data_IF_152317651208
#
_entry.id   IF_152317651208
#
_cell.length_a   1.000
_cell.length_b   1.000
_cell.length_c   1.000
_cell.angle_alpha   90.00
_cell.angle_beta   90.00
_cell.angle_gamma   90.00
#
_symmetry.space_group_name_H-M   'P 1'
#
loop_
_entity.id
_entity.type
_entity.pdbx_description
1 polymer ?
#
# COMPACT_ATOMS: atom_id res chain seq x y z
N UNK A 1 5.90 16.37 -19.18
CA UNK A 1 5.80 15.68 -18.15
C UNK A 1 5.99 14.47 -18.08
N UNK A 2 6.16 13.09 -19.48
CA UNK A 2 7.06 12.27 -19.64
C UNK A 2 8.31 12.22 -19.65
N UNK A 3 9.08 13.37 -20.38
CA UNK A 3 10.09 13.57 -21.20
C UNK A 3 11.23 13.79 -19.78
N UNK A 4 12.28 12.85 -20.45
CA UNK A 4 13.38 13.05 -19.46
C UNK A 4 14.52 14.02 -18.41
N UNK A 5 13.68 15.15 -18.98
CA UNK A 5 14.32 17.00 -18.64
C UNK A 5 13.55 17.80 -17.90
N UNK A 6 14.29 18.36 -16.94
CA UNK A 6 14.06 19.41 -16.32
C UNK A 6 12.57 19.04 -15.18
N UNK A 7 12.88 19.04 -14.27
CA UNK A 7 12.22 18.88 -13.09
C UNK A 7 11.10 20.13 -13.05
N UNK A 8 11.79 21.52 -13.25
CA UNK A 8 11.33 22.56 -13.13
C UNK A 8 9.90 22.80 -14.43
N UNK A 9 10.19 22.10 -15.44
CA UNK A 9 9.30 22.19 -16.68
C UNK A 9 8.18 21.30 -16.77
N UNK A 10 8.29 20.37 -16.06
CA UNK A 10 7.44 18.79 -15.43
C UNK A 10 6.49 19.99 -14.42
N UNK A 11 6.87 20.32 -13.28
CA UNK A 11 6.34 21.11 -12.58
C UNK A 11 5.19 22.53 -13.20
N UNK A 12 6.01 22.97 -13.68
CA UNK A 12 4.98 24.25 -14.55
C UNK A 12 3.88 23.64 -15.34
N UNK A 13 4.20 22.47 -15.87
CA UNK A 13 3.45 22.22 -17.18
C UNK A 13 2.08 21.54 -15.89
N UNK A 14 2.93 20.87 -15.30
CA UNK A 14 1.73 20.42 -14.13
C UNK A 14 0.42 21.50 -13.52
N UNK A 15 1.40 22.46 -13.22
CA UNK A 15 0.31 23.70 -12.38
C UNK A 15 -0.12 24.21 -13.44
N UNK A 16 0.34 24.38 -14.85
CA UNK A 16 -0.58 25.04 -16.10
C UNK A 16 -1.73 23.94 -16.70
N UNK A 17 -1.73 22.56 -16.23
CA UNK A 17 -2.55 21.42 -16.07
C UNK A 17 -3.52 21.80 -15.11
N UNK A 18 -3.09 22.02 -14.01
CA UNK A 18 -4.25 22.09 -12.76
C UNK A 18 -5.00 23.80 -13.12
N UNK A 19 -4.32 24.77 -13.57
CA UNK A 19 -5.31 25.94 -13.90
C UNK A 19 -6.20 25.77 -14.91
N UNK A 20 -5.52 24.91 -16.02
CA UNK A 20 -6.45 24.68 -17.20
C UNK A 20 -7.69 23.39 -16.69
N UNK A 21 -8.27 23.12 -15.13
CA UNK A 21 -9.12 22.57 -15.14
C UNK A 21 -10.54 23.22 -14.87
N UNK A 22 -10.03 24.41 -14.39
CA UNK A 22 -11.00 25.72 -14.54
C UNK A 22 -11.81 25.54 -15.72
N UNK A 23 -11.82 24.90 -17.06
CA UNK A 23 -12.42 25.10 -17.82
C UNK A 23 -12.93 23.99 -18.53
N UNK A 24 -14.40 24.09 -18.77
CA UNK A 24 -15.17 22.71 -18.96
C UNK A 24 -14.75 22.19 -20.07
N UNK A 25 -14.27 22.57 -21.45
CA UNK A 25 -13.76 22.61 -22.44
C UNK A 25 -12.61 21.49 -22.70
N UNK A 26 -11.64 22.13 -21.68
CA UNK A 26 -10.20 21.29 -21.57
C UNK A 26 -10.74 20.04 -20.65
N UNK A 27 -11.54 19.54 -20.09
CA UNK A 27 -11.61 18.62 -19.00
C UNK A 27 -11.39 17.31 -19.90
N UNK A 28 -12.38 17.32 -21.10
CA UNK A 28 -11.96 15.85 -21.85
C UNK A 28 -10.81 15.28 -22.14
N UNK A 29 -9.80 16.59 -22.70
CA UNK A 29 -8.87 16.41 -23.23
C UNK A 29 -7.45 16.46 -22.37
N UNK A 30 -7.45 17.17 -20.98
CA UNK A 30 -6.94 16.88 -19.78
C UNK A 30 -7.03 15.24 -19.10
N UNK A 31 -8.51 14.47 -19.21
CA UNK A 31 -8.78 13.31 -18.95
C UNK A 31 -8.22 12.20 -19.65
N UNK A 32 -7.72 12.97 -20.83
CA UNK A 32 -7.50 11.89 -21.74
C UNK A 32 -5.90 11.60 -21.82
N UNK A 33 -5.17 12.41 -21.44
CA UNK A 33 -3.97 12.78 -21.49
C UNK A 33 -3.38 12.35 -19.65
N UNK A 34 -4.09 12.58 -18.57
CA UNK A 34 -3.77 12.21 -17.76
C UNK A 34 -3.81 10.74 -17.70
N UNK A 35 -5.16 10.26 -18.39
CA UNK A 35 -5.26 8.99 -18.41
C UNK A 35 -4.08 7.92 -19.14
N UNK A 36 -3.49 8.68 -20.19
CA UNK A 36 -2.31 8.49 -21.31
C UNK A 36 -0.89 8.29 -20.52
N UNK A 37 -1.11 9.77 -18.93
CA UNK A 37 0.04 9.30 -18.12
C UNK A 37 0.38 8.60 -17.27
N UNK A 38 -1.00 8.92 -17.04
CA UNK A 38 -1.14 7.56 -15.50
C UNK A 38 -0.94 6.05 -16.39
N UNK A 39 -1.20 6.02 -17.43
CA UNK A 39 -0.94 4.71 -18.34
C UNK A 39 0.69 4.26 -18.41
N UNK A 40 1.51 5.27 -18.27
CA UNK A 40 3.53 4.85 -18.27
C UNK A 40 3.60 3.80 -17.73
N UNK A 41 4.38 2.91 -18.01
CA UNK A 41 5.63 1.89 -17.24
C UNK A 41 6.43 2.78 -16.10
N UNK A 42 6.50 3.84 -16.25
CA UNK A 42 7.29 4.73 -15.61
C UNK A 42 6.50 6.14 -14.80
N UNK A 43 5.58 5.82 -14.78
CA UNK A 43 4.38 6.93 -14.01
C UNK A 43 5.08 7.34 -12.85
N UNK A 44 5.96 6.75 -12.05
CA UNK A 44 6.60 6.96 -10.99
C UNK A 44 7.89 7.45 -10.61
N UNK A 45 8.57 6.72 -11.67
CA UNK A 45 9.77 7.28 -11.86
C UNK A 45 10.35 8.22 -12.53
N UNK A 46 11.55 9.00 -11.71
CA UNK A 46 11.89 10.31 -11.61
C UNK A 46 10.84 11.90 -11.69
N UNK A 47 9.87 11.43 -10.48
CA UNK A 47 9.07 12.76 -9.94
C UNK A 47 9.19 12.68 -9.11
N UNK A 48 9.41 14.35 -8.34
CA UNK A 48 9.78 14.85 -6.77
C UNK A 48 7.86 14.35 -6.41
N UNK A 49 7.80 14.78 -5.15
CA UNK A 49 6.76 14.94 -4.41
C UNK A 49 6.10 15.64 -4.20
N UNK A 50 6.61 16.73 -4.83
CA UNK A 50 5.88 17.99 -5.63
C UNK A 50 4.92 17.78 -6.78
N UNK A 51 5.60 17.03 -7.50
CA UNK A 51 5.09 17.34 -8.57
C UNK A 51 3.68 16.24 -8.95
N UNK A 52 4.27 14.87 -7.98
CA UNK A 52 3.18 14.14 -8.12
C UNK A 52 1.61 14.80 -7.32
N UNK A 53 2.39 15.61 -6.30
CA UNK A 53 1.22 16.12 -5.79
C UNK A 53 0.42 17.25 -6.36
N UNK A 54 0.76 17.99 -6.97
CA UNK A 54 0.38 19.03 -8.67
C UNK A 54 -0.19 17.99 -9.69
N UNK A 55 0.22 16.95 -9.49
CA UNK A 55 -0.68 15.83 -10.93
C UNK A 55 -1.96 15.80 -10.11
N UNK A 56 -1.48 15.11 -8.53
CA UNK A 56 -2.89 14.53 -7.93
C UNK A 56 -4.37 16.11 -8.13
N UNK A 57 -3.73 16.45 -8.04
CA UNK A 57 -4.15 18.12 -8.09
C UNK A 57 -5.39 18.44 -8.91
N UNK A 58 -4.56 18.23 -10.06
CA UNK A 58 -5.00 17.64 -11.84
C UNK A 58 -5.94 16.54 -11.77
N UNK A 59 -5.70 15.40 -11.31
CA UNK A 59 -6.22 14.08 -11.14
C UNK A 59 -7.69 14.42 -10.20
N UNK A 60 -7.86 14.80 -9.40
CA UNK A 60 -8.80 15.30 -8.45
C UNK A 60 -10.08 16.20 -9.60
N UNK A 61 -9.55 17.13 -9.83
CA UNK A 61 -10.41 17.87 -10.85
C UNK A 61 -10.85 17.69 -12.12
N UNK A 62 -9.86 16.48 -12.40
CA UNK A 62 -11.03 15.78 -13.83
C UNK A 62 -11.77 14.68 -13.31
N UNK A 63 -11.80 14.24 -11.69
CA UNK A 63 -12.69 12.91 -11.03
C UNK A 63 -13.81 13.83 -10.62
N UNK A 64 -13.70 15.17 -10.10
CA UNK A 64 -14.85 15.74 -9.89
C UNK A 64 -16.01 15.90 -10.88
N UNK A 65 -15.28 16.33 -12.35
CA UNK A 65 -15.84 16.28 -13.30
C UNK A 65 -16.80 15.15 -14.52
N UNK A 66 -15.74 13.71 -13.88
CA UNK A 66 -16.13 12.50 -15.04
C UNK A 66 -15.21 11.35 -13.99
N UNK A 67 -15.91 10.60 -13.16
CA UNK A 67 -15.96 9.49 -12.46
C UNK A 67 -15.21 8.64 -13.30
N UNK A 68 -15.34 8.44 -14.27
CA UNK A 68 -15.10 7.29 -15.34
C UNK A 68 -13.20 7.14 -15.65
N UNK A 69 -12.88 8.09 -15.14
CA UNK A 69 -11.33 7.99 -14.79
C UNK A 69 -10.46 6.44 -14.67
N UNK A 70 -11.21 6.68 -13.36
CA UNK A 70 -11.14 5.39 -12.49
C UNK A 70 -11.45 4.08 -13.26
N UNK A 71 -12.46 4.32 -13.55
CA UNK A 71 -13.04 3.06 -14.35
C UNK A 71 -12.39 2.54 -15.86
N UNK A 72 -11.60 3.80 -16.10
CA UNK A 72 -10.68 3.68 -17.31
C UNK A 72 -9.22 2.85 -16.84
N UNK A 73 -8.71 3.20 -15.72
CA UNK A 73 -7.54 2.49 -15.33
C UNK A 73 -7.93 1.02 -14.94
N UNK A 74 -9.23 0.18 -14.80
CA UNK A 74 -9.31 -0.57 -14.19
C UNK A 74 -9.55 -1.47 -15.54
N UNK A 75 -10.45 -1.24 -16.67
CA UNK A 75 -10.64 -1.75 -17.48
C UNK A 75 -9.62 -2.47 -18.76
N UNK A 76 -8.93 -1.76 -19.33
CA UNK A 76 -7.94 -2.14 -20.02
C UNK A 76 -6.83 -2.85 -20.28
N UNK A 77 -6.39 -3.70 -18.82
CA UNK A 77 -5.89 -5.01 -18.68
C UNK A 77 -6.32 -6.28 -18.82
N UNK A 78 -7.57 -5.60 -19.21
CA UNK A 78 -8.42 -7.42 -19.27
C UNK A 78 -8.05 -7.84 -20.30
N UNK A 79 -7.66 -7.66 -21.37
CA UNK A 79 -7.44 -7.43 -22.85
C UNK A 79 -6.23 -8.63 -23.62
N UNK A 80 -5.40 -9.27 -22.28
CA UNK A 80 -4.21 -9.23 -23.31
C UNK A 80 -4.08 -11.38 -23.58
N UNK A 81 -4.69 -11.82 -23.78
CA UNK A 81 -5.35 -13.50 -24.18
C UNK A 81 -4.71 -14.22 -25.06
N UNK A 82 -3.67 -13.17 -26.12
CA UNK A 82 -3.43 -14.55 -27.54
C UNK A 82 -1.58 -14.08 -27.19
N UNK A 83 -0.97 -14.99 -26.78
CA UNK A 83 0.06 -15.80 -27.21
C UNK A 83 0.21 -16.84 -26.63
N UNK A 84 1.40 -17.69 -27.68
CA UNK A 84 1.73 -18.94 -27.69
C UNK A 84 2.05 -19.42 -26.70
N UNK A 85 2.17 -20.65 -26.43
CA UNK A 85 2.44 -21.46 -24.97
C UNK A 85 3.78 -21.16 -24.16
N UNK A 86 5.11 -21.15 -24.89
CA UNK A 86 5.83 -20.40 -24.65
C UNK A 86 6.09 -18.44 -24.37
N UNK A 87 5.55 -17.90 -25.03
CA UNK A 87 5.31 -16.31 -24.84
C UNK A 87 4.10 -16.76 -23.38
N UNK A 88 3.05 -17.17 -23.24
CA UNK A 88 2.38 -17.20 -21.67
C UNK A 88 3.18 -17.32 -20.88
N UNK A 89 3.89 -17.99 -20.95
CA UNK A 89 4.92 -18.28 -19.28
C UNK A 89 5.95 -16.19 -18.81
N UNK A 90 6.36 -16.02 -20.10
CA UNK A 90 7.33 -14.70 -20.18
C UNK A 90 6.14 -13.23 -19.99
N UNK A 91 5.34 -13.96 -20.79
CA UNK A 91 4.00 -12.63 -20.22
C UNK A 91 3.14 -12.48 -19.40
N UNK A 92 3.29 -14.43 -18.32
CA UNK A 92 2.17 -13.90 -17.42
C UNK A 92 2.91 -13.08 -16.34
N UNK A 93 4.70 -13.08 -16.31
CA UNK A 93 4.84 -11.97 -15.25
C UNK A 93 4.86 -11.23 -15.62
N UNK A 94 5.50 -10.67 -16.69
CA UNK A 94 5.19 -9.22 -17.11
C UNK A 94 3.30 -8.33 -16.98
N UNK A 95 2.68 -9.53 -17.13
CA UNK A 95 1.14 -9.17 -17.02
C UNK A 95 0.82 -8.90 -15.84
N UNK A 96 1.30 -9.85 -14.42
CA UNK A 96 1.18 -9.55 -13.26
C UNK A 96 2.13 -8.51 -12.51
N UNK A 97 2.89 -7.92 -13.27
CA UNK A 97 3.40 -6.92 -12.86
C UNK A 97 2.90 -5.82 -13.69
N UNK A 98 2.28 -5.71 -14.45
CA UNK A 98 1.26 -4.94 -15.08
C UNK A 98 0.01 -4.14 -14.30
N UNK A 99 -0.48 -5.47 -13.99
CA UNK A 99 -1.60 -5.65 -12.91
C UNK A 99 -1.48 -4.84 -12.09
N UNK A 100 -0.12 -5.11 -10.91
CA UNK A 100 0.45 -4.74 -9.61
C UNK A 100 0.62 -3.06 -10.17
N UNK A 101 0.84 -2.75 -11.42
CA UNK A 101 1.30 -1.13 -11.58
C UNK A 101 0.32 -0.23 -11.45
N UNK A 102 -1.02 -0.86 -11.70
CA UNK A 102 -2.67 -0.50 -12.22
C UNK A 102 -3.36 -0.31 -10.62
N UNK A 103 -2.83 -1.25 -9.95
CA UNK A 103 -3.60 -1.51 -8.22
C UNK A 103 -2.91 -0.08 -7.74
N UNK A 104 -1.46 -0.34 -8.08
CA UNK A 104 -0.86 1.17 -7.36
C UNK A 104 -1.58 2.38 -7.42
N UNK A 105 -1.34 2.40 -8.96
CA UNK A 105 -1.90 3.37 -9.90
C UNK A 105 -3.37 4.80 -9.00
N UNK A 106 -4.31 2.53 -9.08
CA UNK A 106 -5.75 3.17 -8.36
C UNK A 106 -5.44 3.52 -7.00
N UNK A 107 -4.48 2.73 -6.38
CA UNK A 107 -4.24 3.69 -5.09
C UNK A 107 -3.71 5.29 -5.07
N UNK A 108 -3.12 5.25 -5.72
CA UNK A 108 -2.66 6.86 -5.68
C UNK A 108 -4.02 8.02 -6.35
N UNK A 109 -4.72 7.42 -6.97
CA UNK A 109 -5.82 8.19 -7.78
C UNK A 109 -7.17 8.19 -6.26
N UNK A 110 -7.18 6.88 -5.23
CA UNK A 110 -7.74 7.05 -3.81
C UNK A 110 -7.12 7.87 -3.37
N UNK A 111 -5.84 7.62 -3.17
CA UNK A 111 -5.34 8.58 -2.07
C UNK A 111 -5.31 9.92 -1.99
N UNK A 112 -5.11 10.24 -3.26
CA UNK A 112 -5.35 12.30 -3.43
C UNK A 112 -6.86 12.72 -3.52
N UNK A 113 -7.53 11.30 -4.40
CA UNK A 113 -8.77 12.07 -4.49
C UNK A 113 -9.91 12.51 -3.15
N UNK A 114 -10.72 13.43 -3.48
CA UNK A 114 -11.50 14.03 -2.39
C UNK A 114 -12.23 12.98 -1.50
N UNK A 115 -12.06 13.00 -0.20
CA UNK A 115 -13.08 12.05 0.62
C UNK A 115 -14.55 11.68 0.27
N UNK A 116 -15.46 10.40 0.22
CA UNK A 116 -16.45 9.72 -0.06
C UNK A 116 -16.37 9.80 -1.80
N UNK A 117 -15.48 10.86 -2.53
CA UNK A 117 -15.60 10.68 -4.04
C UNK A 117 -16.10 9.22 -4.40
N UNK A 118 -15.19 8.39 -4.40
CA UNK A 118 -15.16 6.72 -4.73
C UNK A 118 -16.01 6.09 -4.37
N UNK A 119 -17.12 6.44 -3.12
CA UNK A 119 -17.91 5.34 -2.68
C UNK A 119 -18.45 4.67 -3.75
N UNK A 120 -18.92 4.98 -4.78
CA UNK A 120 -19.66 3.97 -5.58
C UNK A 120 -18.64 3.68 -6.48
N UNK A 121 -17.87 3.36 -6.47
CA UNK A 121 -16.56 3.00 -7.47
C UNK A 121 -15.57 1.89 -6.07
N UNK A 122 -15.46 1.54 -4.78
CA UNK A 122 -14.95 1.04 -3.87
C UNK A 122 -15.44 -0.61 -4.14
N UNK A 123 -16.40 -0.49 -4.33
CA UNK A 123 -16.94 -2.40 -4.63
C UNK A 123 -16.10 -2.49 -5.61
N UNK A 124 -16.19 -2.06 -6.93
CA UNK A 124 -15.40 -2.82 -7.90
C UNK A 124 -13.80 -2.75 -7.72
N UNK A 125 -13.28 -2.24 -6.84
CA UNK A 125 -11.87 -1.68 -6.84
C UNK A 125 -11.50 -3.08 -5.45
N UNK A 126 -12.64 -3.28 -4.59
CA UNK A 126 -12.61 -4.42 -3.79
C UNK A 126 -12.63 -5.89 -4.94
N UNK A 127 -13.45 -5.56 -5.37
CA UNK A 127 -13.97 -7.24 -6.29
C UNK A 127 -12.25 -7.10 -7.25
N UNK A 128 -11.68 -6.08 -7.78
CA UNK A 128 -10.07 -5.90 -8.14
C UNK A 128 -9.30 -6.50 -7.33
N UNK A 129 -9.68 -6.06 -6.33
CA UNK A 129 -8.25 -6.49 -4.85
C UNK A 129 -8.56 -8.18 -4.43
N UNK A 130 -9.90 -8.22 -4.38
CA UNK A 130 -10.19 -10.01 -4.43
C UNK A 130 -9.54 -10.92 -5.22
N UNK A 131 -9.57 -10.50 -6.66
CA UNK A 131 -8.73 -11.54 -8.06
C UNK A 131 -7.58 -11.13 -7.96
N UNK A 132 -6.89 -10.44 -7.40
CA UNK A 132 -5.78 -10.06 -7.34
C UNK A 132 -4.90 -11.07 -6.26
N UNK A 133 -5.43 -11.03 -4.81
CA UNK A 133 -5.22 -12.11 -3.81
C UNK A 133 -5.44 -13.45 -4.18
N UNK A 134 -6.18 -13.93 -4.61
CA UNK A 134 -6.50 -15.23 -5.45
C UNK A 134 -4.97 -15.70 -6.04
N UNK A 135 -4.52 -14.61 -7.01
CA UNK A 135 -3.43 -15.13 -7.89
C UNK A 135 -2.18 -15.53 -7.00
N UNK A 136 -1.88 -14.97 -5.64
CA UNK A 136 -1.02 -15.03 -4.60
C UNK A 136 0.41 -14.68 -5.37
N UNK A 137 0.37 -13.59 -6.09
CA UNK A 137 1.44 -13.21 -6.65
C UNK A 137 2.37 -12.00 -5.85
N UNK A 138 3.63 -11.99 -5.00
CA UNK A 138 4.10 -11.19 -4.34
C UNK A 138 3.88 -9.67 -4.73
N UNK A 139 4.04 -9.70 -5.84
CA UNK A 139 3.61 -7.70 -6.33
C UNK A 139 2.53 -7.64 -6.45
N UNK A 140 1.70 -8.54 -6.64
CA UNK A 140 0.48 -8.24 -6.36
C UNK A 140 -0.48 -7.56 -4.98
N UNK A 141 0.29 -9.10 -4.06
CA UNK A 141 0.03 -8.97 -2.70
C UNK A 141 0.14 -7.36 -2.02
N UNK A 142 1.82 -7.26 -2.02
CA UNK A 142 2.00 -5.40 -1.65
C UNK A 142 1.25 -4.61 -2.10
N UNK A 143 1.12 -4.39 -3.47
CA UNK A 143 0.21 -3.46 -3.89
C UNK A 143 -1.30 -3.29 -3.33
N UNK A 144 -1.60 -4.85 -3.90
CA UNK A 144 -3.11 -4.71 -2.42
C UNK A 144 -3.28 -4.16 -1.24
N UNK A 145 -2.30 -4.62 -0.74
CA UNK A 145 -2.47 -3.97 0.98
C UNK A 145 -1.49 -2.57 1.25
N UNK A 146 -1.25 -2.06 -0.08
CA UNK A 146 -1.29 -1.00 0.08
C UNK A 146 -2.47 -0.21 -0.51
N UNK A 147 -3.43 -0.51 -1.81
CA UNK A 147 -4.61 -0.24 -1.43
C UNK A 147 -5.71 -0.22 -0.40
N UNK A 148 -5.69 -1.41 0.06
CA UNK A 148 -6.21 -1.43 1.20
C UNK A 148 -5.81 -0.29 2.29
N UNK A 149 -4.55 -0.27 2.67
CA UNK A 149 -4.44 0.81 3.59
C UNK A 149 -4.97 2.57 3.24
N UNK A 150 -4.53 2.83 2.15
CA UNK A 150 -5.28 3.91 0.83
C UNK A 150 -7.14 3.83 1.69
N UNK A 151 -7.22 2.32 1.12
CA UNK A 151 -8.87 2.68 1.23
C UNK A 151 -9.46 2.57 3.12
N UNK A 152 -8.63 2.50 4.55
CA UNK A 152 -8.92 2.54 4.99
C UNK A 152 -8.83 4.00 5.78
N UNK A 153 -7.61 4.71 5.37
CA UNK A 153 -7.47 6.17 5.55
C UNK A 153 -8.82 6.99 4.72
N UNK A 154 -9.24 6.45 3.88
CA UNK A 154 -9.93 7.78 2.77
C UNK A 154 -11.11 7.34 2.54
N UNK A 155 -12.07 6.17 2.56
CA UNK A 155 -12.86 5.66 2.71
C UNK A 155 -13.63 5.65 3.85
N UNK A 156 -12.76 5.45 5.23
CA UNK A 156 -13.02 4.30 6.75
C UNK A 156 -13.35 3.02 6.68
N UNK A 157 -13.44 2.40 7.49
CA UNK A 157 -13.50 1.31 8.18
C UNK A 157 -14.83 0.20 7.54
N UNK A 158 -15.81 0.97 7.18
CA UNK A 158 -17.60 0.16 6.67
C UNK A 158 -16.86 -0.44 5.11
N UNK A 159 -16.27 -0.11 3.80
CA UNK A 159 -16.02 -0.57 3.32
C UNK A 159 -14.93 -1.79 3.40
N UNK A 160 -14.42 -2.06 4.16
CA UNK A 160 -13.26 -2.75 4.88
C UNK A 160 -14.01 -3.98 5.46
N UNK A 161 -14.81 -3.71 6.32
CA UNK A 161 -15.53 -4.74 6.73
C UNK A 161 -15.88 -5.96 6.32
N UNK A 162 -16.41 -5.46 4.81
CA UNK A 162 -17.50 -6.52 4.10
C UNK A 162 -15.65 -7.71 2.98
N UNK A 163 -14.70 -6.62 3.20
CA UNK A 163 -13.40 -7.01 2.41
C UNK A 163 -12.40 -8.14 3.26
N UNK A 164 -12.92 -7.79 4.48
CA UNK A 164 -11.73 -8.60 6.06
C UNK A 164 -11.67 -9.90 5.91
N UNK A 165 -12.77 -10.87 5.13
CA UNK A 165 -12.05 -12.43 5.66
C UNK A 165 -10.95 -12.60 4.53
N UNK A 166 -11.06 -12.08 3.31
CA UNK A 166 -9.79 -12.03 1.75
C UNK A 166 -8.60 -11.69 2.45
N UNK A 167 -9.15 -10.26 3.50
CA UNK A 167 -7.94 -10.18 3.80
C UNK A 167 -6.98 -10.84 5.16
N UNK A 168 -8.01 -11.34 5.88
CA UNK A 168 -7.25 -11.65 7.31
C UNK A 168 -6.85 -13.11 6.80
N UNK A 169 -7.68 -14.02 5.42
CA UNK A 169 -7.02 -15.07 5.00
C UNK A 169 -5.19 -15.33 4.25
N UNK A 170 -5.42 -13.97 3.74
CA UNK A 170 -4.23 -13.56 3.19
C UNK A 170 -3.01 -12.79 4.19
N UNK A 171 -3.48 -12.06 4.91
CA UNK A 171 -2.60 -11.95 6.42
C UNK A 171 -1.66 -13.70 6.95
N UNK A 172 -2.59 -14.41 7.05
CA UNK A 172 -2.45 -15.75 8.19
C UNK A 172 -1.29 -16.44 7.10
N UNK A 173 -1.97 -16.55 5.40
CA UNK A 173 -1.08 -17.27 4.97
C UNK A 173 0.56 -16.57 4.75
N UNK A 174 0.94 -15.11 4.92
CA UNK A 174 1.43 -14.59 4.65
C UNK A 174 2.81 -14.97 6.30
N UNK A 175 1.75 -14.59 7.08
CA UNK A 175 2.23 -14.45 8.59
C UNK A 175 2.97 -16.38 9.05
N UNK A 176 2.07 -17.33 8.71
CA UNK A 176 2.79 -18.56 8.43
C UNK A 176 3.99 -18.76 7.76
N UNK A 177 4.66 -17.88 6.91
CA UNK A 177 5.82 -18.03 6.45
C UNK A 177 6.43 -16.65 6.38
N UNK A 178 6.76 -16.13 7.14
CA UNK A 178 6.94 -14.52 7.44
C UNK A 178 8.23 -14.11 6.99
N UNK A 179 8.87 -14.69 6.52
CA UNK A 179 10.26 -14.63 6.27
C UNK A 179 10.59 -15.39 4.69
N UNK A 180 9.66 -15.67 4.20
CA UNK A 180 9.52 -16.53 2.49
C UNK A 180 9.33 -15.32 1.52
N UNK A 181 8.80 -14.38 1.85
CA UNK A 181 8.98 -12.84 0.88
C UNK A 181 8.89 -11.59 2.09
N UNK A 182 10.04 -10.70 2.51
CA UNK A 182 10.25 -9.95 3.73
C UNK A 182 9.43 -8.48 2.63
N UNK A 183 9.07 -8.61 1.85
CA UNK A 183 8.19 -7.45 1.18
C UNK A 183 6.86 -7.93 1.21
N UNK A 184 6.15 -8.80 1.27
CA UNK A 184 4.85 -9.44 1.20
C UNK A 184 4.81 -8.90 2.93
N UNK A 185 5.65 -9.70 3.41
CA UNK A 185 5.16 -9.67 5.64
C UNK A 185 5.65 -8.24 5.68
N UNK A 186 6.18 -7.37 5.13
CA UNK A 186 6.39 -5.56 5.41
C UNK A 186 5.04 -5.17 4.92
N UNK A 187 4.53 -5.62 3.39
CA UNK A 187 3.52 -4.65 3.29
C UNK A 187 1.80 -5.13 4.61
N UNK A 188 1.95 -6.62 4.67
CA UNK A 188 0.97 -6.92 5.84
C UNK A 188 1.32 -6.16 7.54
N UNK A 189 2.58 -6.32 7.73
CA UNK A 189 2.54 -5.23 9.01
C UNK A 189 2.78 -4.20 8.83
N UNK A 190 2.52 -3.16 8.31
CA UNK A 190 2.20 -2.12 8.07
C UNK A 190 0.57 -1.90 8.07
N UNK A 191 0.45 -2.54 7.22
CA UNK A 191 -1.23 -2.75 7.23
C UNK A 191 -1.86 -2.88 8.42
N UNK A 192 -1.46 -3.87 9.29
CA UNK A 192 -1.72 -4.27 10.73
C UNK A 192 -1.71 -3.33 11.92
N UNK A 193 -0.06 -2.47 11.37
CA UNK A 193 0.00 -1.04 12.20
C UNK A 193 -1.14 -0.08 12.16
N UNK A 194 -1.48 0.35 10.60
CA UNK A 194 -2.39 1.41 10.39
C UNK A 194 -3.60 0.77 10.82
N UNK A 195 -4.28 -0.55 11.04
CA UNK A 195 -5.27 -1.17 11.68
C UNK A 195 -5.35 -0.86 13.08
N UNK A 196 -4.11 -1.15 14.27
CA UNK A 196 -4.35 -0.56 15.59
C UNK A 196 -3.89 0.68 15.48
N UNK A 197 -3.24 1.43 14.79
CA UNK A 197 -3.40 3.21 14.72
C UNK A 197 -4.43 3.77 14.59
N UNK A 198 -5.82 3.58 14.33
CA UNK A 198 -6.61 3.87 14.07
C UNK A 198 -8.20 2.69 14.90
N UNK A 199 -7.48 2.21 15.32
CA UNK A 199 -8.05 1.29 16.60
C UNK A 199 -9.72 1.22 16.37
N UNK A 200 -9.16 -0.10 14.49
CA UNK A 200 -10.57 -0.56 14.31
C UNK A 200 -11.34 -1.51 15.08
N UNK A 201 -12.03 -1.56 15.30
CA UNK A 201 -12.62 -2.28 16.06
C UNK A 201 -13.30 -3.68 15.81
N UNK A 202 -13.62 -3.89 14.60
CA UNK A 202 -13.57 -4.83 13.14
C UNK A 202 -12.62 -5.59 13.24
N UNK A 203 -11.49 -5.26 13.79
CA UNK A 203 -9.80 -5.97 13.63
C UNK A 203 -9.21 -6.59 14.65
N UNK A 204 -10.04 -5.60 16.29
CA UNK A 204 -9.24 -5.77 17.23
C UNK A 204 -8.96 -7.31 17.72
N UNK A 205 -9.69 -8.38 17.75
CA UNK A 205 -10.26 -9.57 18.13
C UNK A 205 -8.94 -10.50 17.24
N UNK A 206 -8.89 -10.17 15.73
CA UNK A 206 -7.67 -10.68 15.03
C UNK A 206 -6.45 -10.51 15.47
N UNK A 207 -6.60 -8.88 15.58
CA UNK A 207 -4.74 -8.77 16.29
C UNK A 207 -4.08 -9.55 17.06
N UNK A 208 -5.40 -10.02 18.53
CA UNK A 208 -4.90 -10.77 19.44
C UNK A 208 -4.43 -11.64 18.88
N UNK A 209 -5.31 -12.50 17.79
CA UNK A 209 -4.86 -13.94 17.62
C UNK A 209 -3.55 -14.17 16.83
N UNK A 210 -3.08 -12.76 16.33
CA UNK A 210 -1.95 -12.87 16.43
C UNK A 210 -0.63 -12.62 17.06
N UNK A 211 -0.98 -11.89 17.55
CA UNK A 211 0.56 -11.30 18.80
C UNK A 211 0.20 -11.49 20.21
N UNK A 212 -1.14 -12.12 20.62
CA UNK A 212 -1.32 -12.78 21.99
C UNK A 212 -0.21 -13.36 22.80
N UNK A 213 0.84 -14.14 22.14
CA UNK A 213 2.16 -14.84 22.81
C UNK A 213 3.32 -13.95 23.11
N UNK A 214 3.20 -12.56 22.31
CA UNK A 214 4.30 -11.76 22.48
C UNK A 214 4.32 -10.69 24.27
N UNK A 215 3.19 -10.83 24.99
CA UNK A 215 3.12 -10.24 26.59
C UNK A 215 3.46 -11.04 27.24
N UNK A 216 3.90 -12.59 27.01
CA UNK A 216 3.92 -13.45 28.01
C UNK A 216 5.94 -13.56 28.06
N UNK A 217 6.35 -13.10 29.06
CA UNK A 217 7.87 -12.87 29.38
C UNK A 217 8.48 -14.15 30.09
N UNK A 218 7.30 -15.52 29.61
CA UNK A 218 7.17 -16.74 30.98
C UNK A 218 8.05 -17.77 29.83
N UNK A 219 8.96 -17.85 29.11
CA UNK A 219 9.74 -18.96 29.67
C UNK A 219 9.02 -20.09 29.29
N UNK A 220 7.73 -20.48 28.61
CA UNK A 220 7.66 -22.04 28.07
C UNK A 220 6.82 -21.22 26.36
N UNK A 221 7.14 -22.12 25.54
CA UNK A 221 6.95 -22.18 24.28
C UNK A 221 6.18 -23.06 24.28
N UNK A 222 4.77 -22.55 24.44
CA UNK A 222 3.83 -23.42 24.37
C UNK A 222 4.06 -23.73 22.50
N UNK A 223 3.69 -24.86 21.66
CA UNK A 223 3.81 -24.67 20.86
C UNK A 223 2.04 -24.08 19.98
N UNK A 224 2.10 -22.79 19.99
CA UNK A 224 0.99 -22.47 19.59
C UNK A 224 0.64 -22.63 18.13
N UNK A 225 -0.20 -22.81 18.02
CA UNK A 225 -1.05 -22.78 16.20
C UNK A 225 -1.47 -21.65 15.73
N UNK A 226 -1.16 -20.67 16.66
CA UNK A 226 -1.09 -19.49 16.03
C UNK A 226 -0.46 -19.02 14.91
N UNK A 227 -0.90 -17.84 13.63
CA UNK A 227 0.04 -18.10 12.21
C UNK A 227 0.97 -17.47 12.45
N UNK A 228 1.25 -16.33 13.19
CA UNK A 228 2.38 -16.08 13.20
C UNK A 228 3.70 -15.99 14.43
N UNK A 229 3.28 -18.06 14.56
CA UNK A 229 4.08 -18.18 15.66
C UNK A 229 6.23 -18.27 15.05
N UNK A 230 6.28 -17.91 14.15
CA UNK A 230 7.68 -18.43 13.88
C UNK A 230 8.01 -16.33 13.78
N UNK A 231 7.37 -16.01 13.42
CA UNK A 231 7.57 -14.48 13.47
C UNK A 231 7.60 -14.34 15.12
N UNK A 232 6.90 -14.77 16.13
CA UNK A 232 6.84 -14.14 17.74
C UNK A 232 7.40 -15.27 18.05
N UNK A 233 8.33 -16.35 17.82
CA UNK A 233 9.40 -17.10 18.05
C UNK A 233 10.84 -16.43 18.05
N UNK A 234 11.03 -15.24 16.67
CA UNK A 234 12.02 -15.21 16.25
C UNK A 234 11.94 -13.34 16.97
N UNK A 235 10.82 -13.19 17.06
CA UNK A 235 10.77 -11.41 18.42
C UNK A 235 11.23 -12.26 19.46
N UNK A 236 10.84 -13.03 20.29
CA UNK A 236 10.41 -13.87 21.63
C UNK A 236 12.20 -14.02 21.95
N UNK A 237 13.26 -14.11 20.99
CA UNK A 237 14.78 -14.07 21.06
C UNK A 237 15.56 -12.69 21.59
N UNK A 238 14.71 -11.72 21.52
CA UNK A 238 14.94 -10.58 22.26
C UNK A 238 13.82 -9.89 23.40
N UNK A 239 14.31 -9.31 24.16
CA UNK A 239 13.19 -8.84 25.10
C UNK A 239 12.64 -7.43 25.08
N UNK A 240 11.37 -7.51 24.44
CA UNK A 240 10.32 -6.96 23.79
C UNK A 240 10.14 -5.78 25.20
N UNK A 241 9.73 -6.63 26.75
CA UNK A 241 9.09 -6.13 27.38
C UNK A 241 10.04 -4.16 27.69
N UNK A 242 11.39 -3.98 27.51
CA UNK A 242 12.14 -3.30 27.66
C UNK A 242 12.05 -2.15 27.20
N UNK A 243 11.62 -2.36 25.75
CA UNK A 243 11.71 -1.27 24.70
C UNK A 243 10.66 -0.42 24.50
N UNK A 244 11.04 1.09 24.46
CA UNK A 244 10.27 2.02 24.48
C UNK A 244 9.97 2.54 22.98
N UNK A 245 8.98 2.91 22.39
CA UNK A 245 8.19 3.14 21.09
C UNK A 245 8.65 4.32 20.82
N UNK A 246 9.77 5.34 21.24
CA UNK A 246 10.82 6.38 20.71
C UNK A 246 11.84 5.47 20.49
N UNK A 247 12.25 4.47 20.37
CA UNK A 247 13.27 3.66 20.23
C UNK A 247 12.88 3.07 18.65
N UNK A 248 11.56 2.95 18.86
CA UNK A 248 11.40 2.67 17.21
C UNK A 248 10.93 3.96 16.38
N UNK A 249 10.70 5.23 16.89
CA UNK A 249 10.59 6.08 16.22
C UNK A 249 11.48 6.47 14.65
N UNK A 250 12.84 5.25 14.38
CA UNK A 250 13.10 5.98 13.45
C UNK A 250 12.30 4.51 12.05
N UNK A 251 11.62 3.64 12.84
CA UNK A 251 10.70 2.55 11.93
C UNK A 251 9.68 3.42 11.95
N UNK A 252 8.96 4.25 11.11
CA UNK A 252 8.28 5.21 10.82
C UNK A 252 7.47 3.88 9.45
N UNK A 253 6.67 4.12 9.12
CA UNK A 253 5.52 3.20 8.18
C UNK A 253 6.20 3.54 6.80
N UNK A 254 7.09 4.83 6.56
CA UNK A 254 7.81 4.97 5.42
C UNK A 254 9.26 5.43 5.85
N UNK A 255 9.98 4.36 7.20
CA UNK A 255 11.20 4.36 7.23
C UNK A 255 12.25 4.04 6.48
N UNK A 256 13.34 4.60 5.78
CA UNK A 256 14.03 4.70 4.65
C UNK A 256 14.18 3.66 4.11
N UNK A 257 13.21 2.40 3.18
CA UNK A 257 14.29 1.48 2.55
C UNK A 257 15.49 2.28 1.86
N UNK A 258 16.60 1.92 2.65
CA UNK A 258 17.87 2.89 1.90
C UNK A 258 17.55 2.15 0.06
N UNK A 259 17.13 3.64 -1.12
CA UNK A 259 17.21 3.40 -2.44
C UNK A 259 18.49 4.24 -2.50
N UNK A 260 19.17 4.01 -2.26
CA UNK A 260 20.36 4.73 -2.49
C UNK A 260 21.20 3.85 -3.03
N UNK A 261 21.24 3.88 -4.16
CA UNK A 261 21.86 2.67 -5.31
C UNK A 261 22.19 1.17 -5.01
N UNK A 262 21.26 0.70 -3.87
CA UNK A 262 21.00 -0.66 -3.75
C UNK A 262 19.81 -1.19 -4.38
N UNK A 263 19.68 -2.24 -4.38
CA UNK A 263 18.68 -3.00 -5.33
C UNK A 263 17.50 -3.25 -4.28
N UNK A 264 16.53 -2.76 -4.83
CA UNK A 264 15.07 -3.10 -3.85
C UNK A 264 14.83 -4.45 -2.85
N UNK A 265 16.17 -5.81 -2.96
CA UNK A 265 16.37 -6.97 -3.20
C UNK A 265 16.43 -6.86 -1.41
N UNK A 266 16.62 -5.62 -0.46
CA UNK A 266 17.54 -6.22 0.97
C UNK A 266 16.35 -5.29 2.28
N UNK A 267 15.14 -5.64 1.69
CA UNK A 267 14.58 -5.93 2.98
C UNK A 267 14.63 -7.20 4.20
N UNK A 268 16.04 -6.69 4.78
CA UNK A 268 16.32 -7.79 6.09
C UNK A 268 15.31 -8.70 6.64
N UNK A 269 15.62 -9.72 6.85
CA UNK A 269 14.67 -10.49 7.85
C UNK A 269 14.94 -9.61 9.39
N UNK A 270 16.11 -9.13 9.41
CA UNK A 270 16.49 -8.09 10.64
C UNK A 270 15.05 -6.94 10.95
N UNK A 271 15.02 -6.14 9.52
CA UNK A 271 13.78 -4.98 9.04
C UNK A 271 12.61 -5.66 9.50
N UNK A 272 12.20 -6.82 8.87
CA UNK A 272 10.87 -7.53 9.65
C UNK A 272 10.99 -7.59 10.80
N UNK A 273 11.79 -8.32 11.70
CA UNK A 273 11.59 -8.75 12.96
C UNK A 273 11.19 -7.20 13.32
N UNK A 274 12.19 -6.33 13.41
CA UNK A 274 12.20 -5.08 14.23
C UNK A 274 10.83 -4.63 13.65
N UNK A 275 10.42 -4.34 12.76
CA UNK A 275 8.75 -3.88 13.05
C UNK A 275 7.99 -4.26 13.09
N UNK A 276 7.85 -5.74 13.46
CA UNK A 276 7.03 -6.87 14.03
C UNK A 276 6.99 -6.67 15.32
N UNK A 277 8.50 -6.14 15.98
CA UNK A 277 8.85 -5.83 17.70
C UNK A 277 8.01 -4.84 18.24
N UNK A 278 8.13 -3.79 17.36
CA UNK A 278 7.24 -2.38 17.11
C UNK A 278 5.48 -2.59 17.51
N UNK A 279 5.59 -3.18 16.25
CA UNK A 279 3.49 -4.10 16.31
C UNK A 279 3.33 -4.27 17.89
N UNK A 280 4.44 -4.93 17.87
CA UNK A 280 3.63 -5.96 19.11
C UNK A 280 4.08 -4.93 20.29
N UNK A 281 4.98 -4.18 20.53
CA UNK A 281 4.77 -3.35 21.58
C UNK A 281 3.87 -2.12 21.63
N UNK A 282 3.79 -1.71 20.61
CA UNK A 282 2.18 -1.17 20.65
C UNK A 282 0.92 -1.75 20.51
N UNK A 283 0.66 -2.92 20.45
CA UNK A 283 -0.93 -3.68 20.81
C UNK A 283 -0.04 -4.08 22.55
N UNK A 284 0.62 -4.28 22.94
CA UNK A 284 0.44 -4.53 24.42
C UNK A 284 0.46 -3.11 24.99
N UNK A 285 0.96 -1.61 25.01
CA UNK A 285 0.69 -0.66 24.75
C UNK A 285 -0.37 0.01 24.75
N UNK A 286 -1.24 -0.73 23.56
CA UNK A 286 -2.19 0.31 23.66
C UNK A 286 -3.48 0.27 24.38
N UNK A 287 -3.48 -0.35 25.50
CA UNK A 287 -4.49 -0.28 26.38
C UNK A 287 -4.08 1.19 27.29
N UNK A 288 -2.63 2.28 27.15
CA UNK A 288 -2.36 3.34 28.25
C UNK A 288 -2.62 4.50 26.92
N UNK A 289 -2.44 4.44 25.41
CA UNK A 289 -2.00 5.52 24.58
C UNK A 289 -3.52 5.76 24.22
N UNK A 290 -4.08 7.08 24.82
CA UNK A 290 -5.68 7.63 24.34
C UNK A 290 -5.14 8.91 23.55
N UNK A 291 -3.89 8.70 22.98
CA UNK A 291 -3.43 9.73 22.03
C UNK A 291 -4.28 9.64 20.67
N UNK A 292 -4.92 10.33 20.07
CA UNK A 292 -5.06 10.05 18.69
C UNK A 292 -4.55 9.97 17.52
N UNK A 293 -3.99 9.42 16.84
CA UNK A 293 -3.37 8.99 15.91
C UNK A 293 -3.12 10.36 15.17
N UNK A 294 -1.50 10.56 14.91
CA UNK A 294 -1.62 11.89 13.94
C UNK A 294 -1.64 11.25 12.41
N UNK A 295 -2.85 12.08 12.11
CA UNK A 295 -3.38 11.08 10.91
C UNK A 295 -2.35 12.00 9.83
N UNK A 296 -2.06 12.99 10.20
CA UNK A 296 -1.08 14.13 9.01
C UNK A 296 0.18 13.53 8.55
N UNK A 297 0.81 12.91 9.98
CA UNK A 297 2.12 12.42 9.86
C UNK A 297 1.61 10.63 9.13
N UNK A 298 0.88 10.10 9.28
CA UNK A 298 0.33 8.92 8.50
C UNK A 298 0.21 9.23 7.22
N UNK A 299 -0.90 9.95 6.66
CA UNK A 299 -0.55 10.36 5.16
C UNK A 299 0.58 11.23 4.55
N UNK A 300 1.44 11.70 5.43
CA UNK A 300 2.79 11.83 4.79
C UNK A 300 3.26 10.49 4.47
N UNK A 301 3.75 9.55 5.71
CA UNK A 301 4.16 8.62 5.46
C UNK A 301 3.53 7.30 4.14
N UNK A 302 2.40 7.54 3.86
CA UNK A 302 2.29 7.03 2.71
C UNK A 302 1.90 7.62 1.57
N UNK A 303 2.57 8.52 1.35
CA UNK A 303 2.23 9.60 0.20
C UNK A 303 3.80 9.36 -0.27
N UNK A 304 4.86 9.32 0.77
CA UNK A 304 5.81 8.94 0.38
C UNK A 304 6.61 7.53 -0.01
N UNK A 305 5.60 6.47 0.32
CA UNK A 305 5.59 5.10 -0.07
C UNK A 305 5.27 5.15 -1.78
N UNK A 306 4.13 6.32 -2.71
CA UNK A 306 4.04 6.02 -3.75
C UNK A 306 5.59 6.39 -4.47
N UNK A 307 6.28 7.38 -4.12
CA UNK A 307 7.83 7.90 -4.73
C UNK A 307 8.57 6.95 -4.39
N UNK A 308 8.43 5.60 -3.49
CA UNK A 308 9.59 4.54 -3.57
C UNK A 308 9.70 3.94 -4.65
N UNK A 309 10.40 3.22 -5.79
CA UNK A 309 10.82 2.98 -7.23
C UNK A 309 9.94 2.04 -7.36
N UNK A 310 9.19 2.34 -8.27
CA UNK A 310 8.72 1.06 -9.32
C UNK A 310 9.79 -0.13 -10.02
N UNK A 311 9.27 -1.57 -9.20
CA UNK A 311 10.20 -2.37 -9.47
C UNK A 311 10.85 -2.60 -10.42
N UNK A 312 12.44 -2.57 -9.40
CA UNK A 312 13.54 -2.36 -10.24
C UNK A 312 13.45 -3.96 -11.43
N UNK A 313 14.00 -4.12 -12.10
CA UNK A 313 14.05 -4.75 -13.38
C UNK A 313 14.42 -5.82 -13.09
#
# INVERSE_FOLDING_TARGET
ISAPHDEVAKSAAAKLLSSCCEYPWALKTIKKGMLALLEESTFFEDKSSALLRTLAETVNCVLDSDKTLLAGLSTQNQGVGAGGITAVFAGRDSDLKSRAKVIRRISFCLFFGEEQQFNAQVSSVLEKLRDALRVRSNNLTVETFLCLRVLLLRTGVQSIKHFRASTLTETIRILEKPFADPMETAAVLRFLDLVTLLQVTDFSYELSFFFDSCATSTGRVSESNAPAAELVARIAETDVAGFQLEEFSHLRMSGSIPVCGGTLSDISAAFVKAYAMKLCARVVQSNELQSQPDVTMINFELEQEFHQHEFAS
#
